data_IF_553572361806
#
_entry.id   IF_553572361806
#
_cell.length_a   1.000
_cell.length_b   1.000
_cell.length_c   1.000
_cell.angle_alpha   90.00
_cell.angle_beta   90.00
_cell.angle_gamma   90.00
#
_symmetry.space_group_name_H-M   'P 1'
#
loop_
_entity.id
_entity.type
_entity.pdbx_description
1 polymer ?
#
# COMPACT_ATOMS: atom_id res chain seq x y z
N UNK A 1 -17.23 4.40 8.32
CA UNK A 1 -17.70 5.68 8.60
C UNK A 1 -17.08 6.73 8.08
N UNK A 2 -17.59 7.48 7.31
CA UNK A 2 -16.72 8.72 6.64
C UNK A 2 -16.67 9.30 7.70
N UNK A 3 -15.77 10.22 7.64
CA UNK A 3 -15.23 11.62 8.23
C UNK A 3 -15.80 12.65 7.38
N UNK A 4 -16.83 13.08 7.59
CA UNK A 4 -16.98 14.17 6.57
C UNK A 4 -16.37 15.79 6.80
N UNK A 5 -16.15 15.64 7.86
CA UNK A 5 -15.03 16.86 7.84
C UNK A 5 -13.29 16.87 6.97
N UNK A 6 -13.12 15.62 6.56
CA UNK A 6 -11.88 15.74 5.12
C UNK A 6 -12.74 16.06 4.34
N UNK A 7 -11.72 16.84 3.64
CA UNK A 7 -11.79 17.73 2.49
C UNK A 7 -10.58 17.56 1.77
N UNK A 8 -9.42 16.64 2.06
CA UNK A 8 -8.57 15.96 1.09
C UNK A 8 -8.67 14.83 0.55
N UNK A 9 -8.63 14.72 -1.21
CA UNK A 9 -8.74 13.87 -1.14
C UNK A 9 -7.92 12.76 -0.62
N UNK A 10 -6.68 12.21 -0.67
CA UNK A 10 -5.36 11.56 0.11
C UNK A 10 -6.05 11.83 1.47
N UNK A 11 -6.56 12.32 2.21
CA UNK A 11 -6.85 12.22 3.31
C UNK A 11 -8.48 10.91 3.43
N UNK A 12 -9.00 10.92 2.87
CA UNK A 12 -10.28 10.15 2.66
C UNK A 12 -9.70 9.13 1.73
N UNK A 13 -8.82 8.89 1.14
CA UNK A 13 -8.60 7.89 0.36
C UNK A 13 -7.61 6.99 1.61
N UNK A 14 -6.88 7.41 1.99
CA UNK A 14 -5.93 7.00 3.49
C UNK A 14 -6.99 6.02 4.22
N UNK A 15 -7.91 6.89 4.93
CA UNK A 15 -8.79 6.10 5.49
C UNK A 15 -9.16 5.32 4.98
N UNK A 16 -10.16 5.46 3.75
CA UNK A 16 -11.17 4.57 3.15
C UNK A 16 -9.69 2.96 2.57
N UNK A 17 -8.57 3.09 2.37
CA UNK A 17 -7.67 2.08 2.11
C UNK A 17 -7.45 1.72 3.80
N UNK A 18 -6.97 2.40 4.24
CA UNK A 18 -6.64 1.55 5.93
C UNK A 18 -7.81 1.06 6.46
N UNK A 19 -8.90 1.18 6.34
CA UNK A 19 -10.19 0.55 6.51
C UNK A 19 -10.61 -0.67 5.88
N UNK A 20 -10.32 -0.43 4.50
CA UNK A 20 -10.91 -1.75 3.89
C UNK A 20 -9.59 -2.64 3.59
N UNK A 21 -8.30 -2.65 4.12
CA UNK A 21 -6.96 -3.29 3.83
C UNK A 21 -7.39 -4.38 5.62
N UNK A 22 -7.91 -3.64 6.62
CA UNK A 22 -7.84 -4.12 7.81
C UNK A 22 -8.93 -5.01 7.72
N UNK A 23 -10.08 -4.35 7.42
CA UNK A 23 -11.08 -5.68 6.89
C UNK A 23 -10.69 -6.91 5.94
N UNK A 24 -10.11 -6.03 5.15
CA UNK A 24 -10.23 -7.81 3.76
C UNK A 24 -9.11 -8.63 4.11
N UNK A 25 -7.26 -7.84 4.69
CA UNK A 25 -6.69 -8.31 4.61
C UNK A 25 -6.21 -8.77 6.31
N UNK A 26 -6.84 -9.40 6.95
CA UNK A 26 -6.31 -9.64 8.63
C UNK A 26 -5.18 -10.05 8.44
N UNK A 27 -4.65 -10.31 8.10
CA UNK A 27 -2.95 -11.38 7.56
C UNK A 27 -1.83 -10.21 8.34
N UNK A 28 -2.74 -8.93 7.42
CA UNK A 28 -2.03 -7.13 8.10
C UNK A 28 -1.67 -7.02 9.22
N UNK A 29 -0.98 -6.69 10.15
CA UNK A 29 -0.82 -6.71 11.22
C UNK A 29 -0.71 -5.06 12.17
N UNK A 30 -0.11 -4.26 10.88
CA UNK A 30 -0.07 -3.02 11.16
C UNK A 30 -0.22 -2.36 9.78
N UNK A 31 -0.76 -1.11 9.47
CA UNK A 31 -1.24 -0.09 8.67
C UNK A 31 -1.14 0.97 8.93
N UNK A 32 -0.56 1.66 8.11
CA UNK A 32 0.19 2.72 8.42
C UNK A 32 0.83 3.73 7.76
N UNK A 33 0.70 5.25 7.67
CA UNK A 33 1.37 6.22 6.84
C UNK A 33 2.58 5.60 6.82
N UNK A 34 3.29 5.87 5.87
CA UNK A 34 4.63 5.91 5.46
C UNK A 34 5.32 6.85 5.86
N UNK A 35 6.76 7.03 6.37
CA UNK A 35 7.56 8.55 6.50
C UNK A 35 8.57 8.25 7.37
N UNK A 36 9.40 6.97 6.63
CA UNK A 36 10.71 5.91 6.19
C UNK A 36 11.19 5.81 7.56
N UNK A 37 9.88 5.04 8.08
CA UNK A 37 10.52 4.11 9.52
C UNK A 37 11.32 2.76 8.91
N UNK A 38 11.15 2.40 7.84
CA UNK A 38 12.33 0.90 7.43
C UNK A 38 13.32 1.13 6.98
N UNK A 39 13.84 2.26 6.89
CA UNK A 39 14.99 3.22 6.54
C UNK A 39 16.13 3.30 7.55
N UNK A 40 15.76 3.17 8.67
CA UNK A 40 16.53 2.36 10.00
C UNK A 40 17.02 1.99 9.80
N UNK A 41 18.63 2.08 10.31
CA UNK A 41 19.43 0.84 10.30
C UNK A 41 18.85 -0.14 11.73
N UNK A 42 17.66 -0.22 11.73
CA UNK A 42 17.35 -1.19 12.89
C UNK A 42 15.69 -1.80 12.69
N UNK A 43 15.28 -2.79 13.00
CA UNK A 43 13.68 -3.03 12.89
C UNK A 43 12.91 -1.90 13.50
N UNK A 44 12.10 -1.11 12.91
CA UNK A 44 10.65 -0.49 13.09
C UNK A 44 9.99 -0.76 14.40
N UNK A 45 9.55 -0.51 15.43
CA UNK A 45 8.35 -0.50 16.21
C UNK A 45 7.42 -0.52 15.82
N UNK A 46 6.64 -1.49 14.96
CA UNK A 46 5.85 -2.05 14.32
C UNK A 46 5.64 -3.58 14.37
N UNK A 47 4.35 -3.77 14.39
CA UNK A 47 3.84 -4.93 13.74
C UNK A 47 4.11 -5.82 12.42
N UNK A 48 4.60 -6.96 12.51
CA UNK A 48 5.01 -7.81 11.19
C UNK A 48 3.79 -8.71 10.96
N UNK A 49 3.09 -8.65 9.36
CA UNK A 49 3.56 -8.14 8.46
C UNK A 49 2.73 -6.49 8.37
N UNK A 50 3.62 -5.92 8.18
CA UNK A 50 3.12 -4.04 8.05
C UNK A 50 3.21 -4.02 6.73
N UNK A 51 2.02 -2.35 6.20
CA UNK A 51 1.98 -2.32 5.27
C UNK A 51 1.76 -0.79 5.14
N UNK A 52 2.51 -0.24 5.09
CA UNK A 52 2.52 1.07 5.08
C UNK A 52 2.19 2.19 3.68
N UNK A 53 1.33 3.22 3.69
CA UNK A 53 0.88 3.78 2.75
C UNK A 53 0.90 5.38 2.61
N UNK A 54 1.77 5.43 1.31
CA UNK A 54 1.78 7.30 0.85
C UNK A 54 1.16 7.23 -0.49
N UNK A 55 1.47 8.74 -1.01
CA UNK A 55 1.07 8.94 -1.91
C UNK A 55 2.24 10.13 -2.71
N UNK A 56 3.07 9.58 -3.43
CA UNK A 56 4.34 10.30 -3.53
C UNK A 56 4.34 11.15 -4.56
N UNK A 57 3.36 11.02 -5.41
CA UNK A 57 2.92 12.22 -6.61
C UNK A 57 1.78 11.88 -7.15
N UNK A 58 1.15 13.01 -7.40
CA UNK A 58 0.29 13.13 -8.61
C UNK A 58 0.17 14.32 -9.82
N UNK A 59 -0.16 14.17 -10.59
CA UNK A 59 0.07 14.82 -11.75
C UNK A 59 -1.35 15.42 -12.24
N UNK A 60 -1.98 16.55 -12.43
CA UNK A 60 -2.81 17.23 -13.03
C UNK A 60 -2.79 17.89 -14.31
N UNK A 61 -4.14 17.97 -15.18
CA UNK A 61 -4.57 18.90 -15.81
C UNK A 61 -5.43 19.58 -15.72
N UNK A 62 -5.81 20.67 -16.24
CA UNK A 62 -6.69 21.57 -16.05
C UNK A 62 -7.77 21.34 -17.03
N UNK A 63 -8.99 20.92 -16.69
CA UNK A 63 -10.36 20.56 -17.67
C UNK A 63 -10.51 21.90 -17.59
N UNK A 64 -11.47 23.19 -16.72
CA UNK A 64 -11.47 23.77 -16.51
C UNK A 64 -11.28 24.95 -15.57
N UNK A 65 -11.99 26.24 -15.34
CA UNK A 65 -11.63 27.18 -15.09
C UNK A 65 -11.08 26.89 -13.59
N UNK A 66 -11.72 25.96 -12.77
CA UNK A 66 -12.08 25.40 -11.02
C UNK A 66 -11.71 24.33 -11.32
N UNK A 67 -11.90 23.21 -12.27
CA UNK A 67 -11.59 21.70 -12.21
C UNK A 67 -10.17 21.25 -12.47
N UNK A 68 -9.91 20.06 -11.97
CA UNK A 68 -8.37 19.85 -12.09
C UNK A 68 -8.50 18.22 -12.52
N UNK A 69 -7.86 17.74 -13.30
CA UNK A 69 -7.96 16.65 -13.46
C UNK A 69 -7.05 16.00 -13.48
N UNK A 70 -6.57 14.39 -12.28
CA UNK A 70 -5.50 14.59 -11.77
C UNK A 70 -5.22 12.82 -11.90
N UNK A 71 -4.18 12.59 -11.79
CA UNK A 71 -3.77 11.14 -11.99
C UNK A 71 -2.75 11.12 -10.64
N UNK A 72 -3.18 10.23 -9.58
CA UNK A 72 -2.43 9.95 -8.78
C UNK A 72 -1.54 8.78 -8.40
N UNK A 73 -0.16 8.69 -7.96
CA UNK A 73 0.31 7.51 -8.06
C UNK A 73 0.41 6.78 -6.04
N UNK A 74 -0.02 5.88 -5.39
CA UNK A 74 -0.10 5.15 -4.54
C UNK A 74 0.93 3.88 -4.20
N UNK A 75 1.70 4.35 -3.04
CA UNK A 75 2.75 3.43 -2.63
C UNK A 75 2.53 2.72 -1.67
N UNK A 76 2.49 1.10 -1.74
CA UNK A 76 2.07 0.29 -0.36
C UNK A 76 3.74 -0.21 -0.50
N UNK A 77 3.94 -0.56 0.74
CA UNK A 77 5.26 -0.92 1.12
C UNK A 77 4.57 -2.10 2.41
N UNK A 78 5.52 -3.25 1.52
CA UNK A 78 5.16 -4.61 2.37
C UNK A 78 5.91 -4.84 2.94
N UNK A 79 6.30 -4.44 4.30
CA UNK A 79 7.18 -5.02 5.35
C UNK A 79 7.22 -6.72 5.62
N UNK A 80 7.70 -7.73 5.64
CA UNK A 80 7.91 -8.56 6.54
C UNK A 80 9.44 -9.35 7.11
N UNK A 81 9.22 -9.38 8.52
CA UNK A 81 10.40 -10.04 8.86
C UNK A 81 11.00 -11.77 9.05
N UNK A 82 11.45 -11.68 7.72
CA UNK A 82 11.65 -13.42 7.38
C UNK A 82 12.22 -14.16 8.84
N UNK A 83 12.15 -14.95 9.06
CA UNK A 83 12.72 -16.08 10.31
C UNK A 83 13.20 -17.60 9.20
N UNK A 84 12.43 -17.73 8.53
CA UNK A 84 12.46 -18.94 7.44
C UNK A 84 13.81 -19.21 6.30
N UNK A 85 14.09 -20.92 6.62
CA UNK A 85 14.67 -20.91 5.05
C UNK A 85 14.17 -20.94 3.82
N UNK A 86 14.38 -20.46 2.85
CA UNK A 86 14.33 -20.57 1.06
C UNK A 86 14.63 -21.45 0.35
N UNK A 87 16.23 -21.67 1.37
CA UNK A 87 17.11 -22.57 0.80
C UNK A 87 16.03 -23.89 0.08
N UNK A 88 17.02 -24.29 -0.76
CA UNK A 88 16.42 -25.55 -1.85
C UNK A 88 17.10 -26.72 -0.86
N UNK A 89 17.41 -27.14 -0.08
CA UNK A 89 18.04 -27.67 0.51
C UNK A 89 17.37 -27.86 2.11
N UNK A 90 16.72 -26.72 2.34
CA UNK A 90 15.76 -26.27 3.85
C UNK A 90 14.56 -27.42 3.52
N UNK A 91 13.99 -27.97 4.63
CA UNK A 91 12.47 -28.74 4.34
C UNK A 91 11.50 -28.04 3.86
N UNK A 92 10.66 -28.90 2.99
CA UNK A 92 10.01 -28.13 2.41
C UNK A 92 8.57 -27.14 3.50
N UNK A 93 8.27 -27.64 4.72
CA UNK A 93 7.52 -26.76 5.28
C UNK A 93 8.15 -25.18 5.84
N UNK A 94 9.92 -25.55 5.82
CA UNK A 94 9.92 -23.79 6.05
C UNK A 94 10.49 -23.08 5.19
N UNK A 95 10.79 -23.91 3.90
CA UNK A 95 10.71 -23.44 2.60
C UNK A 95 9.58 -22.53 2.44
N UNK A 96 8.33 -23.07 2.86
CA UNK A 96 7.25 -22.92 2.47
C UNK A 96 6.66 -21.59 3.65
N UNK A 97 7.14 -21.91 4.46
CA UNK A 97 7.21 -20.62 5.82
C UNK A 97 7.94 -19.28 4.44
N UNK A 98 8.85 -19.06 4.67
CA UNK A 98 9.76 -18.65 4.19
C UNK A 98 9.46 -17.39 2.77
N UNK A 99 8.73 -18.48 1.71
CA UNK A 99 7.59 -17.85 0.53
C UNK A 99 6.34 -17.16 0.77
N UNK A 100 6.27 -17.03 2.33
CA UNK A 100 4.84 -16.49 3.10
C UNK A 100 4.65 -15.02 2.44
N UNK A 101 5.04 -14.30 2.45
CA UNK A 101 4.99 -13.00 2.10
C UNK A 101 5.12 -12.72 0.16
N UNK A 102 5.18 -13.45 0.14
CA UNK A 102 4.49 -13.86 -1.43
C UNK A 102 3.45 -13.95 -1.86
N UNK A 103 2.90 -15.10 -0.59
CA UNK A 103 1.38 -15.15 -1.36
C UNK A 103 0.44 -14.25 -0.89
N UNK A 104 1.23 -13.11 0.31
CA UNK A 104 0.90 -12.13 1.54
C UNK A 104 0.42 -11.00 0.05
N UNK A 105 1.83 -10.83 -0.72
CA UNK A 105 1.65 -9.93 -1.56
C UNK A 105 0.44 -10.21 -2.52
N UNK A 106 0.19 -11.14 -3.24
CA UNK A 106 -0.64 -11.60 -4.19
C UNK A 106 -1.91 -11.28 -3.67
N UNK A 107 -2.29 -11.72 -2.25
CA UNK A 107 -3.85 -11.65 -1.42
C UNK A 107 -3.82 -9.46 -1.66
N UNK A 108 -2.70 -8.94 -1.57
CA UNK A 108 -3.25 -7.65 -1.76
C UNK A 108 -3.22 -7.11 -2.72
N UNK A 109 -2.77 -7.76 -3.73
CA UNK A 109 -3.02 -7.92 -5.03
C UNK A 109 -4.33 -7.88 -5.64
N UNK A 110 -4.53 -8.71 -5.34
CA UNK A 110 -6.38 -9.72 -5.59
C UNK A 110 -7.54 -8.85 -4.37
N UNK A 111 -6.87 -8.09 -3.46
CA UNK A 111 -7.52 -7.01 -3.05
C UNK A 111 -8.12 -5.82 -3.55
N UNK A 112 -6.93 -5.17 -4.10
CA UNK A 112 -6.40 -3.91 -4.43
C UNK A 112 -6.81 -3.66 -6.10
N UNK A 113 -6.12 -4.38 -6.97
CA UNK A 113 -6.39 -4.02 -7.77
C UNK A 113 -7.90 -4.39 -8.43
N UNK A 114 -8.64 -3.27 -9.13
CA UNK A 114 -9.73 -2.61 -9.01
C UNK A 114 -10.73 -2.22 -8.14
N UNK A 115 -10.39 -1.71 -6.84
CA UNK A 115 -10.92 -1.83 -6.19
C UNK A 115 -11.02 -0.02 -5.70
N UNK A 116 -12.81 0.09 -5.52
CA UNK A 116 -12.84 1.85 -5.37
C UNK A 116 -13.53 1.98 -4.69
N UNK A 117 -13.24 3.24 -3.78
CA UNK A 117 -13.88 3.69 -2.33
C UNK A 117 -15.45 3.44 -2.74
N UNK A 118 -16.44 3.65 -1.65
CA UNK A 118 -17.39 3.25 -1.67
C UNK A 118 -18.48 4.84 -2.72
N UNK A 119 -18.19 5.78 -2.27
CA UNK A 119 -18.51 7.25 -3.19
C UNK A 119 -17.76 7.77 -3.97
N UNK A 120 -17.04 7.21 -4.73
CA UNK A 120 -16.91 7.16 -6.15
C UNK A 120 -15.79 8.36 -6.41
N UNK A 121 -15.43 8.90 -5.01
CA UNK A 121 -14.50 10.02 -5.58
C UNK A 121 -13.23 9.82 -6.06
N UNK A 122 -12.55 9.00 -6.20
CA UNK A 122 -11.88 8.65 -7.66
C UNK A 122 -12.14 6.60 -8.32
N UNK A 123 -11.21 6.94 -9.29
CA UNK A 123 -11.67 5.43 -9.81
C UNK A 123 -11.03 4.38 -9.65
N UNK A 124 -11.04 3.63 -10.28
CA UNK A 124 -10.32 1.90 -9.46
C UNK A 124 -8.84 1.90 -9.45
N UNK A 125 -8.58 1.19 -8.25
CA UNK A 125 -7.34 1.20 -8.61
C UNK A 125 -6.50 0.34 -9.16
N UNK A 126 -5.45 0.88 -10.37
CA UNK A 126 -4.80 -0.02 -11.29
C UNK A 126 -3.39 -0.27 -10.46
N UNK A 127 -2.60 -1.59 -10.37
CA UNK A 127 -1.72 -2.16 -10.54
C UNK A 127 -0.73 -1.65 -11.39
N UNK A 128 0.50 -1.04 -10.98
CA UNK A 128 1.50 -0.72 -11.78
C UNK A 128 2.46 -1.14 -11.66
N UNK A 129 3.01 -1.43 -10.71
CA UNK A 129 4.77 -1.96 -10.72
C UNK A 129 4.91 -3.01 -9.13
N UNK A 130 5.93 -3.57 -9.26
CA UNK A 130 6.22 -3.99 -7.76
C UNK A 130 7.58 -4.15 -8.10
N UNK A 131 8.24 -3.60 -6.67
CA UNK A 131 10.30 -3.50 -6.86
C UNK A 131 10.65 -3.99 -5.02
N UNK A 132 11.78 -4.10 -5.42
CA UNK A 132 12.25 -4.63 -3.95
C UNK A 132 13.57 -3.86 -3.44
N UNK A 133 13.16 -3.45 -2.09
CA UNK A 133 13.89 -2.88 -1.41
C UNK A 133 14.61 -3.36 -0.43
N UNK A 134 15.69 -3.67 -0.59
CA UNK A 134 17.16 -4.19 0.38
C UNK A 134 17.93 -3.47 1.42
N UNK A 135 17.77 -2.10 1.65
CA UNK A 135 18.50 -0.74 2.08
C UNK A 135 18.32 -1.34 3.71
N UNK A 136 17.23 -2.28 4.13
CA UNK A 136 17.41 -2.47 5.60
C UNK A 136 17.53 -4.39 5.34
N UNK A 137 18.81 -4.54 5.81
CA UNK A 137 19.02 -6.44 5.47
C UNK A 137 18.22 -7.10 6.91
N UNK A 138 17.31 -6.63 7.39
CA UNK A 138 16.51 -7.40 9.00
C UNK A 138 15.16 -7.55 8.35
N UNK A 139 14.71 -6.89 6.96
CA UNK A 139 13.54 -6.33 6.88
C UNK A 139 13.51 -7.26 5.24
N UNK A 140 12.12 -8.00 4.51
CA UNK A 140 11.76 -7.89 3.85
C UNK A 140 11.05 -6.71 3.18
N UNK A 141 10.87 -6.14 2.26
CA UNK A 141 10.37 -4.86 1.79
C UNK A 141 10.06 -5.00 0.23
N UNK A 142 8.52 -5.08 -0.06
CA UNK A 142 8.27 -4.90 -1.67
C UNK A 142 7.45 -3.70 -1.55
N UNK A 143 7.47 -3.21 -2.53
CA UNK A 143 6.98 -1.78 -2.92
C UNK A 143 5.42 -1.85 -3.85
N UNK A 144 4.24 -1.86 -3.48
CA UNK A 144 3.49 -1.95 -4.72
C UNK A 144 2.53 -1.09 -5.12
N UNK A 145 3.05 -0.75 -6.17
CA UNK A 145 2.29 0.76 -7.10
C UNK A 145 1.28 0.65 -7.80
N UNK A 146 -0.07 1.88 -7.40
CA UNK A 146 -1.02 2.07 -7.97
C UNK A 146 -1.20 3.00 -8.00
N UNK A 147 -2.17 3.01 -9.22
CA UNK A 147 -2.62 4.49 -9.98
C UNK A 147 -3.97 4.95 -9.81
N UNK A 148 -4.63 5.88 -9.81
CA UNK A 148 -6.14 6.32 -9.53
C UNK A 148 -6.22 7.68 -10.25
N UNK A 149 -6.95 7.72 -11.02
CA UNK A 149 -7.72 9.13 -11.44
C UNK A 149 -8.89 9.79 -10.75
N UNK A 150 -8.79 10.99 -10.59
CA UNK A 150 -9.60 11.84 -10.12
C UNK A 150 -10.11 13.30 -10.49
N UNK A 151 -11.34 13.93 -10.36
CA UNK A 151 -11.61 15.00 -10.28
C UNK A 151 -11.14 16.19 -9.15
N UNK A 152 -10.46 17.09 -9.20
CA UNK A 152 -10.67 17.69 -8.28
C UNK A 152 -11.26 19.28 -8.64
N UNK A 153 -12.16 19.92 -7.41
CA UNK A 153 -12.83 20.91 -7.99
C UNK A 153 -12.29 21.84 -7.21
N UNK A 154 -11.54 23.50 -7.34
CA UNK A 154 -10.88 24.08 -6.59
C UNK A 154 -11.54 25.39 -6.70
N UNK A 155 -12.62 25.49 -5.65
CA UNK A 155 -13.33 26.71 -5.60
C UNK A 155 -13.21 27.73 -4.41
#
# INVERSE_FOLDING_TARGET
MHNNNLQSLFAHLFIDLQEYIKKTLPAIRWCDGWWGQEQLNYRPAVAFPALLIDFPSAQFSAEAQNSLFGVATISLRLLCAPFSSSAATAPEKVRAEALEHYELEHNIIAALHGWAPADNYCQSLTLTGLSTDNRNPELRIRTLTFTTAYELDVV
#
